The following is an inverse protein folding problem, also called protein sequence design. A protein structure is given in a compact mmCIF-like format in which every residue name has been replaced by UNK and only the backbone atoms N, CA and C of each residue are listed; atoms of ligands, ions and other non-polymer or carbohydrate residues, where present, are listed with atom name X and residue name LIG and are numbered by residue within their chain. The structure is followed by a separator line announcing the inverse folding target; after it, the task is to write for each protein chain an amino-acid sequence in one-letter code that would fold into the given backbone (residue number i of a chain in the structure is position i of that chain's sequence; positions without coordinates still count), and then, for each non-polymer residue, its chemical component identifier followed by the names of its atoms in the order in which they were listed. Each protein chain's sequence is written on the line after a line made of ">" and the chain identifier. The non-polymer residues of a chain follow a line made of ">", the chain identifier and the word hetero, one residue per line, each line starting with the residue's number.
data_IF_315011919653
#
_entry.id   IF_315011919653
#
_cell.length_a   1.000
_cell.length_b   1.000
_cell.length_c   1.000
_cell.angle_alpha   90.00
_cell.angle_beta   90.00
_cell.angle_gamma   90.00
#
_symmetry.space_group_name_H-M   'P 1'
#
loop_
_entity.id
_entity.type
_entity.pdbx_description
1 polymer ?
#
# COMPACT_ATOMS: atom_id res chain seq x y z
N UNK A 1 -93.06 7.88 -34.73
CA UNK A 1 -92.31 6.63 -34.46
C UNK A 1 -90.55 7.39 -34.63
N UNK A 2 -90.36 7.62 -33.09
CA UNK A 2 -89.07 8.14 -32.68
C UNK A 2 -88.20 7.42 -32.16
N UNK A 3 -86.67 6.95 -32.73
CA UNK A 3 -85.87 5.96 -31.81
C UNK A 3 -84.86 7.08 -31.39
N UNK A 4 -85.03 7.79 -29.80
CA UNK A 4 -84.15 7.99 -28.93
C UNK A 4 -82.91 7.42 -28.83
N UNK A 5 -81.52 7.76 -29.67
CA UNK A 5 -80.27 7.16 -29.46
C UNK A 5 -79.64 7.73 -27.52
N UNK A 6 -79.26 6.71 -27.33
CA UNK A 6 -78.08 7.11 -26.57
C UNK A 6 -77.33 7.03 -26.66
N UNK A 7 -76.09 8.07 -26.23
CA UNK A 7 -74.95 8.09 -26.84
C UNK A 7 -74.09 7.72 -24.39
N UNK A 8 -73.74 6.43 -24.94
CA UNK A 8 -72.41 6.55 -23.62
C UNK A 8 -71.28 6.48 -23.56
N UNK A 9 -70.53 7.86 -23.20
CA UNK A 9 -69.68 8.31 -22.87
C UNK A 9 -68.43 7.50 -22.04
N UNK A 10 -67.75 6.69 -22.61
CA UNK A 10 -66.59 5.90 -21.56
C UNK A 10 -65.67 7.17 -21.40
N UNK A 11 -65.92 6.94 -19.47
CA UNK A 11 -64.60 8.36 -19.69
C UNK A 11 -63.46 6.76 -19.00
N UNK A 12 -61.89 7.03 -19.85
CA UNK A 12 -60.74 6.57 -19.45
C UNK A 12 -60.33 7.20 -18.35
N UNK A 13 -60.11 7.00 -17.38
CA UNK A 13 -59.79 6.87 -16.38
C UNK A 13 -58.00 7.01 -16.53
N UNK A 14 -57.35 7.71 -17.27
CA UNK A 14 -55.50 7.29 -17.03
C UNK A 14 -55.15 7.89 -15.67
N UNK A 15 -55.04 6.69 -15.11
CA UNK A 15 -54.13 6.88 -14.32
C UNK A 15 -52.25 6.91 -14.30
N UNK A 16 -51.97 7.98 -13.97
CA UNK A 16 -50.91 8.39 -13.77
C UNK A 16 -50.19 8.08 -12.76
N UNK A 17 -49.48 6.58 -13.02
CA UNK A 17 -48.53 5.46 -12.10
C UNK A 17 -47.22 6.97 -11.83
N UNK A 18 -47.71 8.38 -10.66
CA UNK A 18 -46.20 8.50 -10.35
C UNK A 18 -45.40 7.27 -9.27
N UNK A 19 -44.82 7.05 -10.26
CA UNK A 19 -43.43 5.83 -9.64
C UNK A 19 -43.08 7.26 -8.77
N UNK A 20 -42.90 6.89 -7.37
CA UNK A 20 -41.59 7.99 -7.01
C UNK A 20 -40.50 6.78 -6.73
N UNK A 21 -39.76 7.35 -7.59
CA UNK A 21 -38.37 7.77 -7.33
C UNK A 21 -37.59 7.51 -5.79
N UNK A 22 -37.91 6.95 -5.45
CA UNK A 22 -36.71 6.73 -3.99
C UNK A 22 -35.66 7.34 -4.92
N UNK A 23 -35.15 8.45 -4.35
CA UNK A 23 -33.49 8.53 -4.23
C UNK A 23 -33.13 7.57 -3.81
N UNK A 24 -32.53 6.41 -4.86
CA UNK A 24 -31.44 5.82 -4.50
C UNK A 24 -30.30 6.72 -3.67
N UNK A 25 -29.99 5.86 -2.32
CA UNK A 25 -29.28 6.70 -1.68
C UNK A 25 -28.09 6.66 -2.33
N UNK A 26 -27.32 7.25 -2.39
CA UNK A 26 -25.99 7.67 -3.21
C UNK A 26 -25.12 7.50 -1.80
N UNK A 27 -23.88 6.08 -2.38
CA UNK A 27 -22.48 5.87 -0.95
C UNK A 27 -21.81 7.21 -1.36
N UNK A 28 -21.36 7.20 0.29
CA UNK A 28 -20.37 8.38 0.73
C UNK A 28 -19.45 7.42 1.32
N UNK A 29 -18.14 7.55 -0.01
CA UNK A 29 -16.93 7.39 0.94
C UNK A 29 -15.92 8.13 1.15
N UNK A 30 -15.38 7.96 2.14
CA UNK A 30 -14.64 8.91 3.04
C UNK A 30 -12.99 8.45 2.76
N UNK A 31 -11.90 9.26 2.85
CA UNK A 31 -10.68 9.00 2.73
C UNK A 31 -9.71 9.70 3.32
N UNK A 32 -9.17 9.09 4.33
CA UNK A 32 -8.11 9.59 5.52
C UNK A 32 -6.78 9.69 5.16
N UNK A 33 -5.93 10.35 4.43
CA UNK A 33 -4.88 10.10 3.60
C UNK A 33 -3.45 10.83 4.84
N UNK A 34 -2.17 10.22 4.91
CA UNK A 34 -0.98 10.78 5.74
C UNK A 34 -0.13 11.74 5.13
N UNK A 35 -0.37 11.47 3.66
CA UNK A 35 0.55 12.33 3.20
C UNK A 35 -0.42 13.30 2.06
N UNK A 36 0.44 14.50 1.51
CA UNK A 36 -0.59 14.77 -0.10
C UNK A 36 -1.02 13.94 -0.82
N UNK A 37 -1.96 14.09 -1.74
CA UNK A 37 -2.01 13.02 -2.92
C UNK A 37 -0.83 13.37 -4.16
N UNK A 38 0.06 14.22 -3.73
CA UNK A 38 0.86 14.26 -4.57
C UNK A 38 2.36 14.07 -4.15
N UNK A 39 2.11 13.19 -3.81
CA UNK A 39 3.62 12.74 -2.64
C UNK A 39 4.26 11.80 -3.24
N UNK A 40 3.81 11.24 -4.69
CA UNK A 40 4.46 10.37 -5.31
C UNK A 40 4.57 8.94 -5.60
N UNK A 41 4.06 9.04 -4.31
CA UNK A 41 4.27 7.08 -3.79
C UNK A 41 2.65 6.86 -2.79
N UNK A 42 2.83 6.63 -1.52
CA UNK A 42 1.81 6.02 -0.77
C UNK A 42 0.54 6.84 -1.15
N UNK A 43 0.18 7.80 -0.54
CA UNK A 43 -1.37 8.55 -1.15
C UNK A 43 -1.10 8.49 -2.04
N UNK A 44 -0.68 8.89 -3.23
CA UNK A 44 -0.59 8.88 -4.47
C UNK A 44 -1.49 7.91 -4.78
N UNK A 45 -0.91 6.28 -4.92
CA UNK A 45 -1.95 5.30 -5.08
C UNK A 45 -2.77 5.32 -4.70
N UNK A 46 -2.95 5.76 -3.03
CA UNK A 46 -4.44 5.24 -2.76
C UNK A 46 -5.45 6.43 -3.23
N UNK A 47 -4.95 7.51 -3.60
CA UNK A 47 -5.88 9.01 -4.58
C UNK A 47 -6.11 7.99 -5.68
N UNK A 48 -5.66 7.45 -6.53
CA UNK A 48 -5.86 6.47 -8.01
C UNK A 48 -6.58 5.43 -7.41
N UNK A 49 -6.76 4.65 -6.21
CA UNK A 49 -7.51 3.61 -5.99
C UNK A 49 -8.51 4.88 -5.73
N UNK A 50 -9.00 5.85 -4.81
CA UNK A 50 -10.50 6.37 -4.88
C UNK A 50 -10.76 6.80 -6.12
N UNK A 51 -9.91 7.16 -7.28
CA UNK A 51 -10.57 7.52 -8.70
C UNK A 51 -10.94 6.52 -9.09
N UNK A 52 -10.68 5.06 -9.44
CA UNK A 52 -10.99 4.16 -9.47
C UNK A 52 -11.98 3.68 -8.97
N UNK A 53 -12.72 4.08 -7.45
CA UNK A 53 -13.85 3.95 -7.28
C UNK A 53 -14.85 5.15 -8.28
N UNK A 54 -14.46 6.22 -8.20
CA UNK A 54 -15.53 7.04 -8.54
C UNK A 54 -15.87 6.70 -10.12
N UNK A 55 -14.91 6.21 -11.32
CA UNK A 55 -14.78 5.62 -12.26
C UNK A 55 -15.75 4.39 -12.60
N UNK A 56 -15.93 3.74 -11.59
CA UNK A 56 -16.66 2.12 -11.43
C UNK A 56 -18.30 2.47 -11.38
N UNK A 57 -18.33 3.30 -10.31
CA UNK A 57 -20.03 3.35 -9.50
C UNK A 57 -20.26 4.78 -10.20
N UNK A 58 -19.58 6.24 -10.70
CA UNK A 58 -20.52 7.35 -11.28
C UNK A 58 -20.95 7.51 -10.20
N UNK A 59 -22.55 8.63 -10.78
CA UNK A 59 -23.22 8.77 -9.69
C UNK A 59 -23.97 8.28 -8.85
N UNK A 60 -23.57 7.06 -8.46
CA UNK A 60 -24.22 5.82 -7.50
C UNK A 60 -23.09 5.88 -5.91
N UNK A 61 -22.03 6.70 -6.39
CA UNK A 61 -20.39 6.68 -4.94
C UNK A 61 -20.44 8.31 -5.02
N UNK A 62 -20.56 9.24 -3.89
CA UNK A 62 -19.65 10.46 -3.77
C UNK A 62 -18.32 9.69 -3.14
N UNK A 63 -17.11 10.28 -3.40
CA UNK A 63 -16.01 10.59 -2.70
C UNK A 63 -15.90 11.68 -2.01
N UNK A 64 -15.13 11.96 -0.38
CA UNK A 64 -14.52 12.75 -0.07
C UNK A 64 -13.50 12.33 0.61
N UNK A 65 -12.59 13.40 0.50
CA UNK A 65 -11.02 13.18 1.13
C UNK A 65 -10.41 13.80 2.33
N UNK A 66 -9.47 13.94 2.68
CA UNK A 66 -8.83 14.60 3.26
C UNK A 66 -7.30 14.44 3.31
N UNK A 67 -6.79 15.19 3.05
CA UNK A 67 -5.24 14.81 2.78
C UNK A 67 -4.42 15.43 3.60
N UNK A 68 -2.91 15.26 4.10
CA UNK A 68 -1.68 15.46 4.77
C UNK A 68 -2.88 15.37 6.75
N UNK A 69 -3.15 14.32 6.84
CA UNK A 69 -3.66 14.35 8.13
C UNK A 69 -2.96 13.93 9.26
N UNK A 70 -2.52 14.28 10.25
CA UNK A 70 -1.39 13.45 10.97
C UNK A 70 -2.21 12.50 12.06
N UNK A 71 -1.26 11.47 12.08
CA UNK A 71 -1.77 10.42 12.93
C UNK A 71 -2.07 11.30 14.11
N UNK A 72 -2.89 9.97 15.17
CA UNK A 72 -3.65 10.01 16.26
C UNK A 72 -4.89 11.05 16.30
N UNK A 73 -4.63 12.42 17.40
CA UNK A 73 -5.90 12.71 17.64
C UNK A 73 -6.63 13.55 16.43
N UNK A 74 -5.90 13.80 15.26
CA UNK A 74 -6.44 14.83 14.25
C UNK A 74 -6.95 13.88 13.26
N UNK A 75 -6.59 12.82 13.00
CA UNK A 75 -6.99 11.78 12.45
C UNK A 75 -8.48 11.52 12.66
N UNK A 76 -8.58 10.75 14.34
CA UNK A 76 -10.09 10.61 14.95
C UNK A 76 -11.22 12.06 14.96
N UNK A 77 -10.19 13.28 14.83
CA UNK A 77 -11.27 14.20 14.63
C UNK A 77 -11.89 14.48 13.06
N UNK A 78 -10.84 13.87 12.05
CA UNK A 78 -11.61 14.12 10.60
C UNK A 78 -12.43 12.80 10.19
N UNK A 79 -12.07 11.14 10.63
CA UNK A 79 -12.86 10.30 11.02
C UNK A 79 -14.58 10.67 11.29
N UNK A 80 -14.12 11.41 12.46
CA UNK A 80 -15.40 11.81 13.03
C UNK A 80 -16.24 12.62 12.45
N UNK A 81 -15.70 13.73 11.87
CA UNK A 81 -16.66 14.69 10.81
C UNK A 81 -16.99 13.69 9.56
N UNK A 82 -16.14 12.78 8.87
CA UNK A 82 -16.79 12.19 7.94
C UNK A 82 -18.01 11.07 8.11
N UNK A 83 -17.91 10.64 9.89
CA UNK A 83 -19.52 10.05 9.88
C UNK A 83 -20.47 10.55 10.39
N UNK A 84 -20.36 11.94 10.99
CA UNK A 84 -21.13 13.32 11.01
C UNK A 84 -21.48 13.82 9.93
N UNK A 85 -21.05 13.80 8.67
CA UNK A 85 -21.25 13.97 7.50
C UNK A 85 -21.98 12.98 6.30
N UNK A 86 -22.22 11.57 7.15
CA UNK A 86 -23.05 10.42 6.88
C UNK A 86 -22.05 10.13 5.53
N UNK A 87 -21.00 9.19 5.81
CA UNK A 87 -19.99 8.42 5.00
C UNK A 87 -20.50 7.26 5.46
N UNK A 88 -20.61 6.07 4.71
CA UNK A 88 -21.20 4.87 4.62
C UNK A 88 -19.76 3.95 4.65
N UNK A 89 -18.75 4.52 4.78
CA UNK A 89 -17.36 3.50 4.28
C UNK A 89 -16.33 4.83 4.94
N UNK A 90 -14.96 4.51 5.41
CA UNK A 90 -14.14 5.36 6.04
C UNK A 90 -12.88 4.53 5.45
N UNK A 91 -12.02 4.95 4.24
CA UNK A 91 -10.78 4.22 4.09
C UNK A 91 -10.14 4.90 4.68
N UNK A 92 -8.99 4.26 5.97
CA UNK A 92 -7.52 4.88 6.72
C UNK A 92 -6.60 4.32 6.55
N UNK A 93 -5.46 5.52 5.88
CA UNK A 93 -4.37 4.83 4.89
C UNK A 93 -3.21 5.10 5.60
N UNK A 94 -3.13 5.10 6.98
CA UNK A 94 -1.98 4.96 7.51
C UNK A 94 -1.93 3.75 8.82
N UNK A 95 -0.61 3.35 9.18
CA UNK A 95 -0.95 2.47 10.44
C UNK A 95 -1.09 2.98 11.49
N UNK A 96 -0.73 4.47 11.82
CA UNK A 96 -1.27 5.27 13.00
C UNK A 96 -2.19 5.78 13.14
N UNK A 97 -3.06 4.87 12.01
CA UNK A 97 -5.00 5.50 12.02
C UNK A 97 -5.47 4.44 12.68
N UNK A 98 -4.58 3.55 13.31
CA UNK A 98 -5.64 1.98 13.81
C UNK A 98 -6.63 2.84 15.29
N UNK A 99 -5.81 3.38 16.43
CA UNK A 99 -6.78 3.72 17.22
C UNK A 99 -7.09 4.36 17.60
N UNK A 100 -7.41 5.22 16.63
CA UNK A 100 -7.98 6.72 15.98
C UNK A 100 -9.52 5.81 15.25
N UNK A 101 -9.17 5.15 14.62
CA UNK A 101 -10.21 4.10 13.61
C UNK A 101 -11.18 3.29 14.50
N UNK A 102 -10.45 2.88 15.58
CA UNK A 102 -11.51 1.96 16.14
C UNK A 102 -12.25 2.86 17.14
N UNK A 103 -11.57 4.31 18.06
CA UNK A 103 -12.20 5.21 18.91
C UNK A 103 -13.36 5.35 18.12
N UNK A 104 -13.08 5.92 16.80
CA UNK A 104 -14.43 6.42 16.02
C UNK A 104 -15.47 5.37 15.53
N UNK A 105 -15.09 4.01 14.63
CA UNK A 105 -15.66 3.09 14.98
C UNK A 105 -16.95 2.86 15.97
N UNK A 106 -16.28 2.76 17.19
CA UNK A 106 -17.52 2.75 18.27
C UNK A 106 -18.23 3.29 18.40
N UNK A 107 -18.09 4.78 18.14
CA UNK A 107 -19.15 5.83 18.20
C UNK A 107 -20.10 5.52 17.12
N UNK A 108 -19.49 4.85 15.78
CA UNK A 108 -20.59 5.06 14.65
C UNK A 108 -20.86 3.45 14.16
N UNK A 109 -21.45 2.47 14.55
CA UNK A 109 -21.68 1.30 14.49
C UNK A 109 -21.92 1.14 13.18
N UNK A 110 -22.65 1.95 12.41
CA UNK A 110 -23.46 2.18 11.01
C UNK A 110 -22.28 2.05 9.89
N UNK A 111 -21.16 3.23 10.47
CA UNK A 111 -20.28 3.46 9.49
C UNK A 111 -19.23 2.29 9.18
N UNK A 112 -19.12 1.80 8.11
CA UNK A 112 -17.56 0.78 7.76
C UNK A 112 -16.39 1.76 7.95
N UNK A 113 -15.37 0.62 8.03
CA UNK A 113 -14.32 1.54 8.23
C UNK A 113 -13.37 0.13 7.58
N UNK A 114 -12.24 0.87 6.86
CA UNK A 114 -10.98 -0.52 6.21
C UNK A 114 -9.65 0.14 6.38
N UNK A 115 -8.97 -0.25 7.46
CA UNK A 115 -7.77 0.27 8.09
C UNK A 115 -6.40 -0.68 7.64
N UNK A 116 -5.69 0.61 6.65
CA UNK A 116 -4.67 -0.01 5.78
C UNK A 116 -3.72 -0.28 7.06
N UNK A 117 -3.02 -1.85 6.69
CA UNK A 117 -1.45 -1.89 7.65
C UNK A 117 -1.56 -1.90 8.80
N UNK A 118 -2.75 -1.83 9.50
CA UNK A 118 -3.48 -2.48 10.79
C UNK A 118 -3.62 -3.89 11.33
N UNK A 119 -3.51 -4.62 12.52
CA UNK A 119 -3.72 -5.57 13.07
C UNK A 119 -5.34 -5.22 14.42
N UNK A 120 -6.00 -3.90 14.56
CA UNK A 120 -6.86 -4.39 15.05
C UNK A 120 -8.68 -3.93 14.33
N UNK A 121 -9.09 -5.08 14.67
CA UNK A 121 -10.32 -5.13 14.03
C UNK A 121 -11.67 -5.16 15.13
N UNK A 122 -12.66 -4.64 14.45
CA UNK A 122 -13.92 -4.38 15.30
C UNK A 122 -15.39 -5.30 14.09
N UNK A 123 -16.55 -5.32 14.41
CA UNK A 123 -17.87 -5.48 13.94
C UNK A 123 -17.71 -4.82 12.58
N UNK A 124 -17.30 -3.20 12.57
CA UNK A 124 -17.62 -2.48 11.48
C UNK A 124 -16.18 -1.98 11.37
N UNK A 125 -15.12 -2.96 11.46
CA UNK A 125 -13.51 -2.55 11.09
C UNK A 125 -13.36 -3.56 10.62
N UNK A 126 -12.42 -3.45 9.23
CA UNK A 126 -11.73 -4.47 8.83
C UNK A 126 -10.28 -4.26 8.48
N UNK A 127 -8.97 -4.65 8.18
CA UNK A 127 -7.94 -4.29 7.85
C UNK A 127 -7.60 -4.71 6.56
N UNK A 128 -6.74 -4.20 6.27
CA UNK A 128 -6.10 -4.48 4.72
C UNK A 128 -4.48 -3.66 4.88
N UNK A 129 -3.48 -5.04 4.22
CA UNK A 129 -2.39 -4.56 3.67
C UNK A 129 -2.29 -5.63 2.38
N UNK A 130 -0.57 -4.76 2.28
CA UNK A 130 -0.06 -5.65 0.98
C UNK A 130 1.10 -6.61 1.19
N UNK A 131 1.41 -7.85 0.49
CA UNK A 131 2.66 -8.12 1.18
C UNK A 131 3.92 -7.62 0.55
N UNK A 132 3.74 -6.34 0.88
CA UNK A 132 5.46 -5.82 0.11
C UNK A 132 6.88 -6.06 0.43
N UNK A 133 6.81 -7.08 0.77
CA UNK A 133 7.95 -7.99 1.11
C UNK A 133 8.35 -8.78 0.27
N UNK A 134 7.53 -8.88 -0.45
CA UNK A 134 7.42 -10.03 -2.21
C UNK A 134 7.95 -9.03 -3.08
N UNK A 135 7.64 -7.74 -3.02
CA UNK A 135 8.00 -6.81 -3.84
C UNK A 135 9.77 -6.19 -3.60
N UNK A 136 9.92 -5.96 -2.29
CA UNK A 136 11.42 -6.39 -1.44
C UNK A 136 12.19 -7.41 -2.12
N UNK A 137 11.69 -8.71 -1.54
CA UNK A 137 12.57 -9.66 -2.85
C UNK A 137 13.00 -9.39 -3.78
N UNK A 138 12.25 -8.76 -4.69
CA UNK A 138 12.47 -8.58 -6.13
C UNK A 138 13.63 -8.09 -6.48
N UNK A 139 13.11 -6.71 -5.41
CA UNK A 139 14.66 -5.17 -5.26
C UNK A 139 15.55 -5.64 -4.47
N UNK A 140 15.55 -6.25 -3.79
CA UNK A 140 16.76 -7.09 -3.29
C UNK A 140 17.46 -7.77 -4.03
N UNK A 141 17.03 -8.65 -5.11
CA UNK A 141 17.68 -9.38 -6.21
C UNK A 141 18.52 -8.65 -7.17
N UNK A 142 17.94 -7.44 -7.41
CA UNK A 142 18.25 -6.65 -8.25
C UNK A 142 19.66 -5.78 -8.05
N UNK A 143 19.06 -5.17 -6.63
CA UNK A 143 20.35 -4.51 -5.83
C UNK A 143 21.40 -4.81 -5.81
N UNK A 144 21.22 -6.21 -5.32
CA UNK A 144 22.52 -7.29 -5.02
C UNK A 144 23.26 -7.50 -6.09
N UNK A 145 22.76 -7.60 -7.65
CA UNK A 145 23.55 -7.81 -8.77
C UNK A 145 24.07 -6.73 -9.40
N UNK A 146 23.46 -5.26 -8.97
CA UNK A 146 23.53 -4.03 -9.63
C UNK A 146 24.84 -3.46 -8.43
N UNK A 147 24.79 -3.37 -7.30
CA UNK A 147 25.73 -3.00 -6.35
C UNK A 147 27.28 -2.89 -6.82
N UNK A 148 28.29 -2.28 -7.08
CA UNK A 148 29.30 -2.21 -7.67
C UNK A 148 30.11 -2.09 -5.99
N UNK A 149 29.99 -1.02 -4.88
CA UNK A 149 30.68 -1.18 -3.87
C UNK A 149 30.18 -1.76 -2.70
N UNK A 150 28.94 -2.92 -2.79
CA UNK A 150 28.65 -3.90 -1.96
C UNK A 150 28.01 -2.99 -0.51
N UNK A 151 27.42 -1.57 -1.07
CA UNK A 151 26.78 -0.86 0.05
C UNK A 151 25.38 -0.81 -0.29
N UNK A 152 24.42 -0.87 0.10
CA UNK A 152 23.22 -0.67 -0.33
C UNK A 152 22.24 0.12 0.70
N UNK A 153 22.04 1.14 0.72
CA UNK A 153 21.30 2.03 1.24
C UNK A 153 20.00 2.06 1.66
N UNK A 154 19.09 1.43 3.27
CA UNK A 154 17.67 1.85 2.74
C UNK A 154 17.47 2.35 4.19
N UNK A 155 16.54 3.22 3.37
CA UNK A 155 15.83 4.51 4.09
C UNK A 155 14.91 3.69 4.54
N UNK A 156 14.61 3.70 6.02
CA UNK A 156 13.02 3.35 6.51
C UNK A 156 12.69 4.34 7.05
N UNK A 157 11.55 4.08 7.14
CA UNK A 157 10.18 5.29 8.01
C UNK A 157 10.44 5.06 9.55
N UNK A 158 9.84 4.02 10.12
CA UNK A 158 9.18 4.05 11.53
C UNK A 158 9.72 2.59 11.73
N UNK A 159 10.17 1.93 12.72
CA UNK A 159 10.84 0.72 12.59
C UNK A 159 9.48 -0.36 13.48
N UNK A 160 8.60 -0.67 12.56
CA UNK A 160 7.42 -0.91 12.81
C UNK A 160 7.40 -2.43 12.21
N UNK A 161 7.19 -3.37 12.15
CA UNK A 161 6.97 -4.98 11.66
C UNK A 161 7.04 -4.87 9.82
N UNK A 162 6.29 -4.31 9.59
CA UNK A 162 6.07 -4.13 7.65
C UNK A 162 7.86 -3.49 7.48
N UNK A 163 8.14 -2.63 7.95
CA UNK A 163 9.19 -1.98 7.71
C UNK A 163 10.65 -3.15 7.65
N UNK A 164 10.67 -3.14 9.31
CA UNK A 164 11.35 -4.23 9.61
C UNK A 164 11.24 -5.46 8.45
N UNK A 165 10.65 -6.31 8.33
CA UNK A 165 10.02 -7.32 6.94
C UNK A 165 10.71 -6.68 5.95
N UNK A 166 10.22 -6.11 4.88
CA UNK A 166 10.89 -5.32 3.95
C UNK A 166 12.57 -4.90 4.25
N UNK A 167 13.27 -4.73 5.04
CA UNK A 167 14.40 -4.73 5.06
C UNK A 167 15.20 -6.26 5.24
N UNK A 168 14.08 -6.91 5.60
CA UNK A 168 14.96 -8.33 5.87
C UNK A 168 14.46 -9.20 4.73
N UNK A 169 13.38 -9.00 4.07
CA UNK A 169 13.77 -9.55 2.82
C UNK A 169 14.73 -9.10 1.73
N UNK A 170 14.64 -7.68 1.12
CA UNK A 170 15.55 -7.26 0.63
C UNK A 170 16.79 -7.95 0.40
N UNK A 171 17.23 -7.64 1.82
CA UNK A 171 18.74 -7.96 2.25
C UNK A 171 19.24 -9.47 2.01
N UNK A 172 18.09 -10.66 2.67
CA UNK A 172 17.97 -12.12 1.97
C UNK A 172 18.08 -12.19 0.32
N UNK A 173 17.52 -11.54 -0.37
CA UNK A 173 17.77 -11.92 -1.87
C UNK A 173 18.50 -11.31 -2.42
N UNK A 174 19.20 -9.49 -1.91
CA UNK A 174 20.40 -9.12 -2.31
C UNK A 174 21.42 -10.31 -1.80
N UNK A 175 21.71 -10.38 -0.49
CA UNK A 175 22.53 -11.54 -0.50
C UNK A 175 23.22 -13.05 -0.79
N UNK A 176 21.65 -13.31 -1.33
CA UNK A 176 21.45 -14.52 -2.20
C UNK A 176 22.53 -14.67 -3.43
N UNK A 177 22.68 -13.30 -4.44
CA UNK A 177 23.23 -12.99 -5.13
C UNK A 177 24.96 -12.35 -4.97
N UNK A 178 24.75 -11.86 -3.75
CA UNK A 178 25.98 -11.00 -3.63
C UNK A 178 25.71 -11.40 -2.26
N UNK A 179 26.81 -12.15 -1.70
CA UNK A 179 27.10 -12.46 -0.61
C UNK A 179 27.82 -11.52 0.24
N UNK A 180 28.76 -10.50 0.17
CA UNK A 180 29.11 -10.00 0.30
C UNK A 180 28.50 -8.20 0.36
N UNK A 181 27.58 -8.29 0.39
CA UNK A 181 26.67 -7.12 0.41
C UNK A 181 25.95 -7.18 2.02
N UNK A 182 26.63 -5.34 1.89
CA UNK A 182 26.49 -4.80 3.21
C UNK A 182 24.90 -3.73 3.46
N UNK A 183 24.10 -3.97 4.72
CA UNK A 183 22.65 -2.46 4.32
C UNK A 183 23.31 -1.97 5.21
N UNK A 184 23.38 -0.51 4.68
CA UNK A 184 22.83 0.67 5.88
C UNK A 184 21.87 0.97 6.01
N UNK A 185 21.73 1.06 7.28
CA UNK A 185 19.95 1.68 7.03
C UNK A 185 19.81 2.94 8.21
N UNK A 186 18.82 3.64 7.62
CA UNK A 186 18.82 5.87 7.98
C UNK A 186 17.36 5.38 8.20
N UNK A 187 16.50 5.79 9.79
CA UNK A 187 15.61 5.35 9.75
C UNK A 187 15.10 7.09 9.93
N UNK A 188 14.23 7.92 8.98
CA UNK A 188 13.64 9.31 8.82
C UNK A 188 12.80 9.28 9.72
N UNK A 189 11.67 8.36 10.36
CA UNK A 189 10.98 8.95 11.37
C UNK A 189 10.18 9.57 10.79
N UNK A 190 9.58 9.55 9.41
CA UNK A 190 8.85 9.98 8.82
C UNK A 190 7.91 9.20 7.42
N UNK A 191 7.05 9.32 7.39
CA UNK A 191 6.36 8.81 5.94
C UNK A 191 6.72 9.71 4.86
N UNK A 192 6.01 10.69 4.89
CA UNK A 192 6.93 11.71 3.76
C UNK A 192 7.45 13.34 4.33
N UNK A 193 8.17 13.32 4.20
CA UNK A 193 9.55 14.71 4.43
C UNK A 193 10.24 14.28 3.11
N UNK A 194 9.86 15.21 2.00
CA UNK A 194 11.03 14.95 1.29
C UNK A 194 12.60 16.03 1.91
N UNK A 195 12.77 16.82 2.76
CA UNK A 195 13.81 17.01 3.39
C UNK A 195 15.03 15.99 3.96
N UNK A 196 13.57 15.43 4.85
CA UNK A 196 14.36 14.22 5.67
C UNK A 196 15.01 13.11 4.83
N UNK A 197 13.62 13.03 4.02
CA UNK A 197 14.34 12.21 2.60
C UNK A 197 15.20 11.80 1.65
N UNK A 198 16.02 13.48 1.74
CA UNK A 198 16.96 13.71 0.97
C UNK A 198 18.11 13.84 1.50
N UNK A 199 18.09 13.88 2.94
CA UNK A 199 19.22 14.11 3.99
C UNK A 199 18.97 12.58 4.35
N UNK A 200 18.60 11.67 4.84
CA UNK A 200 19.04 10.34 4.82
C UNK A 200 19.47 9.14 3.33
N UNK A 201 19.15 9.50 2.42
CA UNK A 201 19.67 9.06 1.05
C UNK A 201 20.98 10.02 0.46
N UNK A 202 21.58 10.96 1.23
CA UNK A 202 22.72 11.71 1.02
C UNK A 202 23.65 11.16 2.00
N UNK A 203 23.34 10.92 3.31
CA UNK A 203 23.80 10.02 4.69
C UNK A 203 24.20 8.86 3.62
N UNK A 204 23.23 7.89 3.59
CA UNK A 204 23.59 6.35 2.95
C UNK A 204 24.93 6.62 1.57
N UNK A 205 24.58 7.94 0.75
CA UNK A 205 25.57 7.99 -0.59
C UNK A 205 27.19 8.08 -0.06
N UNK A 206 27.31 9.42 1.20
CA UNK A 206 28.21 9.69 2.03
C UNK A 206 28.91 8.31 2.62
N UNK A 207 28.20 7.45 3.20
CA UNK A 207 28.85 6.00 3.57
C UNK A 207 29.06 5.04 2.38
N UNK A 208 29.09 5.55 1.40
CA UNK A 208 29.47 4.88 0.06
C UNK A 208 28.30 3.83 -0.79
N UNK A 209 27.11 3.86 -0.09
CA UNK A 209 26.27 3.18 -1.03
C UNK A 209 25.92 3.59 -2.27
N UNK A 210 25.53 2.64 -3.20
CA UNK A 210 25.58 2.97 -4.24
C UNK A 210 24.39 2.54 -5.35
N UNK A 211 23.49 1.77 -4.41
CA UNK A 211 22.36 1.55 -4.53
C UNK A 211 21.02 2.29 -3.09
N UNK A 212 20.15 2.96 -3.45
CA UNK A 212 18.92 3.26 -2.43
C UNK A 212 17.71 2.50 -2.51
N UNK A 213 17.37 2.05 -1.77
CA UNK A 213 16.07 1.29 -1.48
C UNK A 213 15.20 2.60 -0.38
N UNK A 214 14.01 2.65 -0.43
CA UNK A 214 13.43 3.80 0.42
C UNK A 214 12.07 2.66 0.92
N UNK A 215 11.48 3.17 2.27
CA UNK A 215 9.87 2.96 2.72
C UNK A 215 9.68 4.18 2.97
N UNK A 216 9.61 5.18 2.70
CA UNK A 216 9.26 6.73 2.27
C UNK A 216 9.00 6.92 1.27
N UNK A 217 8.13 8.04 1.25
CA UNK A 217 7.24 8.24 0.33
C UNK A 217 7.47 9.14 -0.62
N UNK A 218 8.12 9.85 -0.80
CA UNK A 218 8.50 11.02 -1.80
C UNK A 218 10.37 10.72 -2.63
N UNK A 219 9.66 11.71 -3.50
CA UNK A 219 10.79 11.11 -4.64
C UNK A 219 12.23 12.34 -3.91
N UNK A 220 12.26 12.48 -3.47
CA UNK A 220 13.58 13.06 -2.98
C UNK A 220 14.53 12.09 -2.83
N UNK A 221 14.80 10.72 -2.50
CA UNK A 221 16.29 9.79 -2.47
C UNK A 221 16.82 9.98 -3.83
N UNK A 222 15.60 9.79 -5.01
CA UNK A 222 15.48 9.34 -6.68
C UNK A 222 16.51 10.66 -6.76
N UNK A 223 15.95 11.73 -6.73
CA UNK A 223 16.61 13.12 -6.75
C UNK A 223 17.72 13.42 -6.25
N UNK A 224 18.70 12.94 -4.86
CA UNK A 224 19.58 12.83 -4.48
C UNK A 224 20.38 11.87 -5.07
N UNK A 225 19.79 10.84 -5.33
CA UNK A 225 21.23 9.90 -6.06
C UNK A 225 21.01 10.27 -7.43
N UNK A 226 20.13 11.09 -7.97
CA UNK A 226 20.49 11.53 -9.32
C UNK A 226 21.18 12.89 -9.32
N UNK A 227 21.37 13.45 -8.07
CA UNK A 227 22.70 15.14 -8.08
C UNK A 227 23.82 13.95 -7.28
N UNK A 228 24.27 12.88 -7.10
CA UNK A 228 25.13 11.93 -7.32
C UNK A 228 25.67 11.57 -8.29
N UNK A 229 25.27 11.37 -9.18
CA UNK A 229 25.45 10.85 -10.68
C UNK A 229 26.25 8.90 -10.70
N UNK A 230 26.00 8.36 -9.65
CA UNK A 230 26.59 7.34 -9.79
C UNK A 230 25.68 6.16 -8.73
N UNK A 231 24.86 6.50 -8.44
CA UNK A 231 23.63 5.90 -7.58
C UNK A 231 22.22 5.50 -8.19
N UNK A 232 21.75 3.93 -8.18
CA UNK A 232 20.67 3.80 -8.67
C UNK A 232 19.94 3.56 -7.59
N UNK A 233 18.49 3.39 -7.83
CA UNK A 233 17.32 4.13 -6.77
C UNK A 233 16.31 2.92 -7.42
N UNK A 234 15.27 2.97 -6.70
CA UNK A 234 13.54 2.38 -6.73
C UNK A 234 12.94 3.13 -6.46
N UNK A 235 11.75 2.51 -6.81
CA UNK A 235 10.07 3.35 -6.34
C UNK A 235 10.08 2.48 -5.42
N UNK A 236 9.00 3.53 -4.59
CA UNK A 236 8.07 2.73 -3.42
C UNK A 236 6.55 3.00 -3.75
N UNK A 237 6.30 2.26 -3.41
CA UNK A 237 4.44 2.56 -3.48
C UNK A 237 3.87 2.91 -4.67
N UNK A 238 4.57 3.47 -5.60
CA UNK A 238 4.22 3.96 -7.24
C UNK A 238 5.04 3.81 -7.96
N UNK A 239 5.24 3.62 -9.45
CA UNK A 239 6.17 4.01 -10.16
C UNK A 239 6.60 5.20 -10.51
N UNK A 240 7.65 5.58 -9.47
CA UNK A 240 7.84 6.83 -9.55
C UNK A 240 8.60 7.32 -11.03
N UNK A 241 9.08 6.72 -11.98
CA UNK A 241 8.93 7.20 -12.91
C UNK A 241 8.27 8.01 -13.91
N UNK A 242 7.21 8.12 -13.41
CA UNK A 242 6.50 9.33 -13.63
C UNK A 242 6.60 11.14 -13.17
N UNK A 243 7.43 10.78 -12.13
CA UNK A 243 8.14 11.90 -11.30
C UNK A 243 9.26 12.55 -12.41
N UNK A 244 10.27 12.11 -12.71
CA UNK A 244 10.93 12.57 -13.43
C UNK A 244 12.04 11.04 -14.09
N UNK A 245 13.18 12.15 -14.54
CA UNK A 245 14.01 11.20 -14.90
C UNK A 245 15.36 10.56 -13.86
N UNK A 246 14.93 10.16 -12.95
CA UNK A 246 15.88 9.83 -12.31
C UNK A 246 16.42 8.26 -12.35
N UNK A 247 17.22 7.90 -11.62
CA UNK A 247 18.69 6.77 -11.55
C UNK A 247 17.55 5.29 -10.95
N UNK A 248 16.21 5.47 -11.57
CA UNK A 248 15.07 4.45 -10.70
C UNK A 248 15.33 2.96 -11.96
N UNK A 249 15.51 1.80 -11.15
CA UNK A 249 16.13 0.43 -11.69
C UNK A 249 14.97 -0.13 -11.87
N UNK A 250 13.89 -0.05 -10.99
CA UNK A 250 12.34 -0.80 -10.81
C UNK A 250 11.64 0.12 -9.88
N UNK A 251 10.46 -0.52 -9.90
CA UNK A 251 9.54 0.25 -8.31
C UNK A 251 8.32 -0.97 -7.62
N UNK A 252 8.48 -1.17 -6.62
CA UNK A 252 7.44 -1.47 -5.67
C UNK A 252 6.34 -1.18 -6.23
N UNK A 253 4.93 -1.03 -6.79
CA UNK A 253 3.60 -0.46 -6.75
C UNK A 253 2.47 -1.18 -5.87
N UNK A 254 1.77 -0.11 -5.72
CA UNK A 254 0.73 -1.04 -4.50
C UNK A 254 -0.91 -0.51 -5.42
N UNK A 255 -1.18 -1.41 -5.86
CA UNK A 255 -2.57 -1.65 -7.02
C UNK A 255 -3.95 -1.87 -5.65
N UNK A 256 -4.32 -0.55 -4.81
CA UNK A 256 -5.71 -0.18 -4.09
C UNK A 256 -6.85 -0.74 -4.65
N UNK A 257 -6.86 -0.17 -6.02
CA UNK A 257 -7.97 -0.01 -6.93
C UNK A 257 -8.88 -1.30 -6.51
N UNK A 258 -8.72 -2.47 -7.06
CA UNK A 258 -9.38 -3.50 -7.24
C UNK A 258 -10.00 -4.20 -5.60
N UNK A 259 -8.98 -3.99 -4.36
CA UNK A 259 -9.56 -3.81 -3.18
C UNK A 259 -10.75 -2.42 -2.67
N UNK A 260 -10.68 -1.47 -3.09
CA UNK A 260 -11.28 -0.38 -2.67
C UNK A 260 -12.85 -0.45 -4.00
N UNK A 261 -12.74 -0.87 -4.37
CA UNK A 261 -14.16 -1.43 -5.60
C UNK A 261 -14.66 -2.23 -5.09
N UNK A 262 -13.74 -3.38 -4.68
CA UNK A 262 -14.74 -4.36 -4.24
C UNK A 262 -15.53 -4.16 -2.41
N UNK A 263 -14.93 -3.83 -1.66
CA UNK A 263 -15.41 -2.79 -0.49
C UNK A 263 -16.63 -2.04 -0.63
N UNK A 264 -15.93 -1.20 -1.67
CA UNK A 264 -17.54 0.46 -1.85
C UNK A 264 -18.81 -0.69 -2.31
N UNK A 265 -18.58 -1.46 -3.07
CA UNK A 265 -19.74 -2.32 -3.57
C UNK A 265 -19.98 -3.12 -2.67
N UNK A 266 -19.51 -4.07 -1.60
CA UNK A 266 -19.76 -4.86 -0.56
C UNK A 266 -21.22 -3.75 0.12
N UNK A 267 -20.55 -2.83 0.30
CA UNK A 267 -21.23 -1.96 1.38
C UNK A 267 -22.63 -1.56 0.65
N UNK A 268 -22.53 -0.99 -0.79
CA UNK A 268 -23.76 -0.26 -1.03
C UNK A 268 -24.54 -1.85 -1.45
N UNK A 269 -24.02 -3.12 -2.00
CA UNK A 269 -24.70 -4.22 -1.71
C UNK A 269 -25.19 -5.00 -0.24
N UNK A 270 -24.78 -4.16 1.07
CA UNK A 270 -25.21 -4.54 2.44
C UNK A 270 -24.11 -6.23 2.76
N UNK A 271 -23.05 -6.45 1.55
CA UNK A 271 -22.85 -7.80 2.20
C UNK A 271 -21.45 -7.89 2.48
N UNK A 272 -20.59 -6.45 3.33
CA UNK A 272 -19.83 -6.12 3.91
C UNK A 272 -19.54 -6.68 4.98
N UNK A 273 -18.48 -7.57 4.87
CA UNK A 273 -18.27 -7.91 7.02
C UNK A 273 -16.68 -7.55 6.95
N UNK A 274 -16.05 -7.42 8.43
CA UNK A 274 -15.09 -7.11 8.94
C UNK A 274 -14.17 -8.38 8.70
N UNK A 275 -12.88 -8.30 8.26
CA UNK A 275 -11.69 -9.44 8.18
C UNK A 275 -10.74 -8.78 7.88
N UNK A 276 -9.53 -9.88 7.96
CA UNK A 276 -7.90 -8.94 7.20
C UNK A 276 -7.46 -9.33 6.14
N UNK A 277 -7.57 -8.92 4.96
CA UNK A 277 -7.01 -9.24 3.60
C UNK A 277 -5.26 -8.73 4.19
N UNK A 278 -4.66 -9.21 3.34
CA UNK A 278 -3.54 -9.52 3.41
C UNK A 278 -2.57 -10.36 2.23
N UNK A 279 -2.46 -9.53 0.59
CA UNK A 279 -3.01 -10.15 -0.68
C UNK A 279 -1.10 -9.48 -1.29
N UNK A 280 -0.28 -10.19 -1.91
CA UNK A 280 0.56 -9.74 -2.46
C UNK A 280 0.99 -9.93 -3.96
N UNK A 281 1.85 -10.11 -4.61
CA UNK A 281 2.04 -10.06 -6.35
C UNK A 281 0.61 -11.09 -6.69
N UNK A 282 1.01 -12.73 -6.32
CA UNK A 282 -0.51 -13.31 -7.07
C UNK A 282 -1.69 -12.64 -7.10
N UNK A 283 -2.29 -11.96 -5.88
CA UNK A 283 -3.58 -11.33 -6.28
C UNK A 283 -3.29 -10.23 -6.56
N UNK A 284 -2.48 -9.83 -7.38
CA UNK A 284 -2.43 -7.83 -7.92
C UNK A 284 -2.43 -6.65 -6.72
N UNK A 285 -2.14 -7.02 -5.30
CA UNK A 285 -1.87 -5.67 -4.74
C UNK A 285 -0.41 -5.40 -4.31
N UNK A 286 0.58 -6.13 -5.14
CA UNK A 286 1.66 -5.92 -5.02
C UNK A 286 2.25 -5.96 -6.51
N UNK A 287 2.71 -4.92 -7.33
CA UNK A 287 3.24 -4.61 -8.90
C UNK A 287 4.81 -4.62 -8.45
N UNK A 288 5.57 -4.84 -9.92
CA UNK A 288 6.48 -4.48 -9.92
C UNK A 288 7.10 -3.44 -11.17
N UNK A 289 7.02 -2.52 -10.90
CA UNK A 289 7.33 -1.59 -12.07
C UNK A 289 8.48 -1.87 -12.72
N UNK A 290 8.18 -1.38 -14.19
CA UNK A 290 9.10 -1.72 -15.24
C UNK A 290 11.07 -1.36 -15.02
N UNK A 291 11.36 -3.20 -15.37
CA UNK A 291 12.93 -3.15 -14.77
C UNK A 291 13.38 -2.28 -16.08
N UNK A 292 14.14 -1.14 -15.50
CA UNK A 292 14.99 -0.47 -16.62
C UNK A 292 15.67 -1.20 -17.49
N UNK A 293 16.22 -1.04 -18.64
CA UNK A 293 17.21 -1.22 -19.92
C UNK A 293 18.71 -1.20 -19.01
N UNK A 294 19.22 -0.35 -18.13
CA UNK A 294 20.09 -0.33 -17.36
C UNK A 294 20.44 -1.78 -16.61
N UNK A 295 19.50 -2.49 -15.98
CA UNK A 295 19.74 -3.65 -15.58
C UNK A 295 20.13 -4.56 -16.44
N UNK A 296 21.13 -5.67 -16.01
CA UNK A 296 21.89 -6.44 -16.97
C UNK A 296 20.64 -7.20 -17.41
N UNK A 297 20.84 -7.92 -18.78
CA UNK A 297 19.47 -8.65 -19.20
C UNK A 297 19.24 -10.21 -18.40
N UNK A 298 20.07 -10.29 -18.02
CA UNK A 298 20.46 -11.67 -17.55
C UNK A 298 19.63 -11.30 -15.98
N UNK A 299 19.96 -10.42 -15.02
CA UNK A 299 19.61 -9.91 -14.13
C UNK A 299 18.07 -9.61 -14.10
N UNK A 300 17.42 -8.76 -15.45
CA UNK A 300 16.08 -8.63 -15.87
C UNK A 300 15.49 -9.69 -15.55
N UNK A 301 15.86 -11.33 -16.79
CA UNK A 301 15.31 -12.08 -16.79
C UNK A 301 15.10 -12.82 -15.22
N UNK A 302 16.30 -12.51 -14.50
CA UNK A 302 15.94 -14.01 -13.39
C UNK A 302 15.53 -12.58 -12.52
N UNK A 303 15.04 -11.46 -11.96
CA UNK A 303 13.96 -10.66 -11.57
C UNK A 303 13.33 -10.73 -11.82
N UNK A 304 12.56 -11.14 -12.77
CA UNK A 304 10.85 -11.80 -13.64
C UNK A 304 10.66 -13.22 -13.10
N UNK A 305 11.43 -13.95 -12.88
CA UNK A 305 11.29 -15.31 -12.87
C UNK A 305 11.01 -15.44 -11.05
N UNK A 306 12.09 -14.57 -10.78
CA UNK A 306 11.65 -14.80 -8.93
C UNK A 306 10.15 -13.84 -8.87
N UNK A 307 9.70 -12.69 -9.51
CA UNK A 307 8.33 -12.19 -9.44
C UNK A 307 7.57 -12.94 -9.89
N UNK A 308 7.70 -14.38 -10.40
CA UNK A 308 6.48 -14.83 -11.11
C UNK A 308 6.41 -16.22 -10.41
N UNK A 309 7.68 -16.48 -9.33
CA UNK A 309 7.60 -17.60 -8.19
C UNK A 309 6.72 -17.40 -7.01
N UNK A 310 6.63 -15.98 -7.14
CA UNK A 310 6.32 -15.11 -5.42
C UNK A 310 4.89 -15.41 -6.29
N UNK A 311 4.54 -14.74 -7.35
CA UNK A 311 3.14 -14.62 -7.55
C UNK A 311 2.53 -16.29 -7.83
N UNK A 312 3.08 -17.12 -8.40
CA UNK A 312 2.18 -18.41 -8.62
C UNK A 312 2.55 -18.99 -7.02
N UNK A 313 3.05 -18.89 -6.33
CA UNK A 313 3.33 -19.58 -4.94
C UNK A 313 4.10 -20.05 -4.47
N UNK A 314 4.75 -20.73 -5.90
CA UNK A 314 5.65 -21.81 -6.20
C UNK A 314 7.14 -21.38 -5.20
N UNK A 315 7.45 -20.25 -4.77
CA UNK A 315 8.56 -19.57 -3.57
C UNK A 315 7.60 -18.73 -3.24
N UNK A 316 8.54 -18.67 -1.77
CA UNK A 316 8.35 -17.60 -0.71
C UNK A 316 9.15 -16.93 0.08
N UNK A 317 9.41 -15.66 0.20
CA UNK A 317 10.34 -14.61 0.33
C UNK A 317 10.84 -14.64 1.66
N UNK A 318 10.88 -15.86 2.58
CA UNK A 318 11.14 -16.02 3.79
C UNK A 318 11.15 -17.79 3.78
N UNK A 319 11.99 -18.28 3.38
CA UNK A 319 12.32 -19.58 2.94
C UNK A 319 13.37 -19.74 3.25
N UNK A 320 13.92 -20.83 4.59
CA UNK A 320 14.40 -21.10 5.32
C UNK A 320 16.18 -22.29 4.22
N UNK A 321 17.06 -22.16 4.90
CA UNK A 321 17.26 -21.47 6.22
C UNK A 321 17.66 -20.04 6.18
N UNK A 322 17.18 -19.51 8.03
CA UNK A 322 17.66 -18.41 8.06
C UNK A 322 17.64 -17.82 9.36
N UNK A 323 18.82 -17.73 10.01
CA UNK A 323 19.29 -17.56 10.99
C UNK A 323 18.60 -15.91 11.78
N UNK A 324 18.23 -15.16 13.00
CA UNK A 324 18.25 -13.66 13.53
C UNK A 324 19.45 -13.43 13.17
N UNK A 325 19.45 -11.65 13.83
CA UNK A 325 20.71 -11.51 13.99
C UNK A 325 21.90 -11.81 15.03
N UNK A 326 21.15 -12.51 16.04
CA UNK A 326 21.04 -12.82 17.43
C UNK A 326 22.26 -14.48 17.33
N UNK A 327 21.85 -14.98 15.96
CA UNK A 327 22.78 -16.41 15.39
C UNK A 327 21.62 -17.58 15.93
N UNK A 328 20.51 -16.96 16.57
CA UNK A 328 19.58 -18.16 16.92
C UNK A 328 18.84 -18.27 15.40
N UNK A 329 18.26 -19.64 15.25
CA UNK A 329 17.69 -20.21 14.01
C UNK A 329 16.30 -19.51 14.15
N UNK A 330 16.08 -18.65 12.87
CA UNK A 330 14.32 -18.60 12.84
C UNK A 330 13.95 -19.51 11.52
N UNK A 331 14.00 -20.10 10.36
CA UNK A 331 13.66 -21.08 9.52
C UNK A 331 14.51 -22.08 9.21
N UNK A 332 14.15 -23.26 9.66
CA UNK A 332 14.70 -24.46 9.14
C UNK A 332 15.13 -24.52 7.63
N UNK A 333 15.56 -25.25 7.21
CA UNK A 333 16.05 -25.82 6.02
C UNK A 333 14.73 -26.17 4.96
N UNK A 334 14.27 -25.42 4.25
CA UNK A 334 13.00 -25.42 3.48
C UNK A 334 11.63 -25.29 4.71
N UNK A 335 11.93 -24.94 5.73
CA UNK A 335 10.81 -24.14 6.33
C UNK A 335 10.44 -22.37 5.91
N UNK A 336 8.90 -22.35 5.89
CA UNK A 336 8.54 -21.18 5.57
C UNK A 336 8.00 -20.04 6.79
N UNK A 337 8.27 -18.90 6.79
CA UNK A 337 7.47 -18.40 7.78
C UNK A 337 6.25 -17.97 7.34
N UNK A 338 5.32 -18.20 8.48
CA UNK A 338 4.16 -17.47 8.75
C UNK A 338 3.30 -16.24 9.00
N UNK A 339 2.06 -16.24 8.49
CA UNK A 339 1.85 -14.84 8.57
C UNK A 339 1.92 -14.24 10.31
N UNK A 340 1.66 -15.14 10.59
CA UNK A 340 1.66 -14.74 12.25
C UNK A 340 2.62 -13.96 12.55
N UNK A 341 4.10 -14.68 12.38
CA UNK A 341 5.17 -14.39 12.75
C UNK A 341 6.10 -12.78 11.54
N UNK A 342 5.52 -12.97 10.69
CA UNK A 342 5.81 -12.12 9.86
C UNK A 342 5.06 -10.76 9.95
N UNK A 343 3.71 -10.56 10.41
CA UNK A 343 2.94 -9.88 11.27
C UNK A 343 3.49 -9.26 12.02
N UNK A 344 4.39 -9.82 12.78
CA UNK A 344 4.82 -9.53 14.10
C UNK A 344 6.27 -9.28 14.49
N UNK A 345 6.73 -8.99 13.25
CA UNK A 345 8.63 -9.27 12.75
C UNK A 345 9.34 -8.04 13.24
N UNK A 346 9.77 -8.26 14.62
CA UNK A 346 10.54 -7.28 15.58
C UNK A 346 11.98 -7.30 15.70
N UNK A 347 12.70 -8.21 14.56
CA UNK A 347 14.36 -8.76 14.60
C UNK A 347 14.91 -8.43 13.21
N UNK A 348 15.99 -8.04 13.19
CA UNK A 348 16.71 -8.51 11.99
C UNK A 348 17.42 -10.11 11.57
N UNK A 349 17.41 -10.27 10.44
CA UNK A 349 17.93 -11.48 10.08
C UNK A 349 19.53 -11.62 10.17
N UNK A 350 20.01 -12.73 10.24
CA UNK A 350 22.03 -12.30 10.63
C UNK A 350 22.07 -11.87 9.33
N UNK A 351 23.37 -10.89 9.53
CA UNK A 351 24.03 -9.73 8.48
C UNK A 351 23.69 -8.65 8.14
N UNK A 352 22.37 -8.72 9.08
CA UNK A 352 22.13 -7.22 9.29
C UNK A 352 22.96 -6.73 10.44
N UNK A 353 23.61 -5.71 10.20
CA UNK A 353 24.26 -4.37 11.29
C UNK A 353 23.78 -3.37 11.95
N UNK A 354 23.70 -2.82 13.08
CA UNK A 354 22.79 -2.20 14.13
C UNK A 354 21.87 -2.66 14.64
N UNK A 355 21.13 -2.28 15.83
CA UNK A 355 19.84 -1.98 16.47
C UNK A 355 18.58 -1.74 15.77
N UNK A 356 17.47 -2.10 15.94
CA UNK A 356 15.95 -1.96 15.61
C UNK A 356 15.76 -0.49 16.58
N UNK A 357 15.83 0.07 16.35
CA UNK A 357 15.79 2.12 17.62
C UNK A 357 14.23 1.46 17.92
N UNK A 358 14.03 1.66 19.52
CA UNK A 358 13.04 1.45 20.10
C UNK A 358 11.70 2.75 20.04
#
# INVERSE_FOLDING_TARGET
>A
MTIKSILAAAIVAAGAATGAYADAHQTKVGFVYVGPIGDGGWTYEHDKGRLAVEAEFGDAVETVYVESVPEGPDAERVMTQMALQGADLIFTTSFGYMDPTINVAAKFPNVKFEHATGFKQAENVATYSARFYEGRAVQGHIAGNMTESNIIGYIGSFPIPEVIRGINSAYLHAREVNPDVEFKIVWAYTWFDPAKEAEAATVLIEQGADVILQHTDSTAPQAAAQAAGNVVTFGQASDMAEFGPFPRVSSIIDDWAPYYIARTKAVMDGTWTSGNTWDGIGAGMVGIGEISDAVPADVKASAEALRDSLSDGSYHAFTGPVNKQDGSVWLADGETADDGTLAGMNFYVEGITGDIPQ
#
